data_IF_051180410979
#
_entry.id   IF_051180410979
#
_cell.length_a   1.000
_cell.length_b   1.000
_cell.length_c   1.000
_cell.angle_alpha   90.00
_cell.angle_beta   90.00
_cell.angle_gamma   90.00
#
_symmetry.space_group_name_H-M   'P 1'
#
loop_
_entity.id
_entity.type
_entity.pdbx_description
1 polymer ?
#
# COMPACT_ATOMS: atom_id res chain seq x y z
N UNK A 1 14.58 30.16 27.75
CA UNK A 1 15.74 29.30 26.61
C UNK A 1 15.99 28.10 27.11
N UNK A 2 15.91 26.87 26.81
CA UNK A 2 16.05 25.83 27.02
C UNK A 2 15.66 25.12 26.20
N UNK A 3 16.79 24.36 25.03
CA UNK A 3 16.57 23.66 23.63
C UNK A 3 15.96 22.19 24.68
N UNK A 4 14.92 21.77 24.03
CA UNK A 4 14.24 20.26 23.69
C UNK A 4 14.96 20.01 22.53
N UNK A 5 15.83 18.75 23.14
CA UNK A 5 16.82 17.71 22.26
C UNK A 5 15.44 16.30 21.92
N UNK A 6 15.11 16.91 20.55
CA UNK A 6 14.30 16.23 19.65
C UNK A 6 15.07 14.81 19.69
N UNK A 7 15.00 13.66 20.44
CA UNK A 7 15.59 12.59 20.47
C UNK A 7 14.91 11.88 19.13
N UNK A 8 15.89 11.74 17.65
CA UNK A 8 15.28 11.12 16.74
C UNK A 8 15.27 10.20 16.93
N UNK A 9 14.00 9.19 16.61
CA UNK A 9 13.34 7.79 16.79
C UNK A 9 13.36 7.24 15.95
N UNK A 10 14.67 6.79 14.65
CA UNK A 10 14.79 6.26 13.44
C UNK A 10 14.19 4.46 13.66
N UNK A 11 12.62 4.46 13.69
CA UNK A 11 12.24 3.12 14.03
C UNK A 11 11.16 2.97 12.94
N UNK A 12 11.24 2.61 11.66
CA UNK A 12 9.85 2.13 11.00
C UNK A 12 9.17 1.85 11.35
N UNK A 13 7.97 2.17 11.25
CA UNK A 13 7.12 1.40 12.54
C UNK A 13 6.54 0.81 11.80
N UNK A 14 6.75 -0.75 11.65
CA UNK A 14 6.35 -1.61 10.81
C UNK A 14 5.27 -2.21 11.40
N UNK A 15 3.82 -1.35 11.89
CA UNK A 15 2.90 -2.17 12.40
C UNK A 15 2.29 -2.89 11.61
N UNK A 16 2.58 -4.36 11.84
CA UNK A 16 2.06 -5.12 11.28
C UNK A 16 1.32 -5.53 12.67
N UNK A 17 -0.71 -5.82 12.54
CA UNK A 17 -1.37 -5.96 13.40
C UNK A 17 -0.60 -7.93 14.22
N UNK A 18 -0.25 -7.58 14.97
CA UNK A 18 0.96 -8.60 15.60
C UNK A 18 2.39 -8.57 15.84
N UNK A 19 2.30 -8.05 16.78
CA UNK A 19 3.56 -7.25 17.43
C UNK A 19 4.80 -7.99 16.85
N UNK A 20 5.85 -7.29 16.09
CA UNK A 20 6.71 -6.85 15.69
C UNK A 20 7.71 -5.63 15.94
N UNK A 21 8.62 -5.57 16.65
CA UNK A 21 9.75 -4.99 17.04
C UNK A 21 10.90 -5.39 16.37
N UNK A 22 11.08 -4.49 15.25
CA UNK A 22 12.28 -5.15 14.31
C UNK A 22 13.29 -4.14 14.90
N UNK A 23 14.23 -5.31 15.54
CA UNK A 23 15.38 -5.24 16.22
C UNK A 23 16.68 -4.60 15.14
N UNK A 24 17.21 -3.76 15.95
CA UNK A 24 18.63 -2.90 15.48
C UNK A 24 19.88 -4.26 14.55
N UNK A 25 20.03 -3.86 13.51
CA UNK A 25 21.27 -4.54 12.97
C UNK A 25 22.35 -3.44 12.49
N UNK A 26 23.62 -3.93 12.49
CA UNK A 26 24.75 -3.06 12.24
C UNK A 26 24.63 -2.71 10.79
N UNK A 27 25.14 -1.03 11.09
CA UNK A 27 24.77 -0.25 9.49
C UNK A 27 25.56 0.02 8.13
N UNK A 28 26.07 -1.80 8.07
CA UNK A 28 26.63 -1.98 6.89
C UNK A 28 25.55 -2.97 6.08
N UNK A 29 24.51 -3.77 7.42
CA UNK A 29 23.22 -4.16 7.19
C UNK A 29 22.67 -3.66 7.04
N UNK A 30 21.93 -2.31 7.98
CA UNK A 30 20.97 -1.27 7.51
C UNK A 30 20.29 -0.94 6.22
N UNK A 31 21.33 -0.89 4.89
CA UNK A 31 20.42 -0.51 3.91
C UNK A 31 19.26 -1.59 3.30
N UNK A 32 20.55 -3.06 3.57
CA UNK A 32 19.66 -3.82 3.00
C UNK A 32 18.69 -4.35 3.60
N UNK A 33 18.87 -4.39 5.00
CA UNK A 33 17.67 -4.72 5.64
C UNK A 33 16.33 -3.62 5.39
N UNK A 34 16.62 -2.31 5.08
CA UNK A 34 15.42 -1.98 4.52
C UNK A 34 14.94 -1.68 3.48
N UNK A 35 15.79 -2.75 2.32
CA UNK A 35 15.25 -2.90 1.08
C UNK A 35 14.62 -3.62 1.14
N UNK A 36 14.58 -4.94 2.24
CA UNK A 36 14.01 -6.01 2.11
C UNK A 36 12.62 -5.89 2.92
N UNK A 37 12.74 -4.88 3.85
CA UNK A 37 11.28 -4.79 4.19
C UNK A 37 10.37 -3.60 3.26
N UNK A 38 10.92 -2.67 2.54
CA UNK A 38 10.56 -2.10 1.40
C UNK A 38 10.06 -3.01 0.53
N UNK A 39 10.69 -4.41 0.13
CA UNK A 39 10.53 -4.99 -0.91
C UNK A 39 9.82 -6.12 -0.26
N UNK A 40 9.36 -6.81 0.87
CA UNK A 40 8.50 -6.99 1.49
C UNK A 40 7.20 -7.15 1.45
N UNK A 41 6.88 -5.29 1.95
CA UNK A 41 6.01 -4.32 1.71
C UNK A 41 5.36 -4.51 0.59
N UNK A 42 5.85 -4.27 -0.30
CA UNK A 42 5.83 -4.34 -2.15
C UNK A 42 4.78 -5.78 -2.67
N UNK A 43 5.91 -7.11 -1.85
CA UNK A 43 4.64 -8.39 -1.91
C UNK A 43 3.63 -8.77 -0.91
N UNK A 44 3.49 -7.93 0.20
CA UNK A 44 1.99 -7.48 0.71
C UNK A 44 1.35 -6.87 0.34
N UNK A 45 1.61 -5.71 -0.56
CA UNK A 45 0.92 -4.96 -1.51
C UNK A 45 0.11 -6.15 -2.50
N UNK A 46 1.17 -6.63 -3.34
CA UNK A 46 0.59 -7.60 -4.68
C UNK A 46 -0.53 -8.62 -3.75
N UNK A 47 -0.29 -9.26 -2.90
CA UNK A 47 -1.20 -10.06 -2.38
C UNK A 47 -2.47 -9.65 -1.51
N UNK A 48 -2.97 -8.46 -2.12
CA UNK A 48 -3.84 -7.64 -1.26
C UNK A 48 -4.02 -6.89 0.09
N UNK A 49 -2.99 -6.78 0.63
CA UNK A 49 -3.10 -6.00 2.16
C UNK A 49 -2.74 -4.50 2.02
N UNK A 50 -3.17 -4.14 2.89
CA UNK A 50 -3.06 -2.02 3.08
C UNK A 50 -2.10 -1.27 3.08
N UNK A 51 -1.25 -0.75 2.56
CA UNK A 51 -0.22 -0.01 3.19
C UNK A 51 -0.49 1.36 2.78
N UNK A 52 0.03 2.12 4.17
CA UNK A 52 0.28 3.22 3.93
C UNK A 52 1.79 3.40 3.50
N UNK A 53 2.15 4.56 3.04
CA UNK A 53 3.12 5.31 1.84
C UNK A 53 3.26 6.76 2.53
N UNK A 54 4.09 7.10 3.48
CA UNK A 54 4.29 8.48 3.88
C UNK A 54 5.45 8.98 3.46
N UNK A 55 5.10 9.96 2.75
CA UNK A 55 6.69 10.67 2.05
C UNK A 55 6.03 11.58 0.61
N UNK A 56 7.36 12.36 0.38
CA UNK A 56 6.90 12.67 -1.08
C UNK A 56 7.21 12.15 -2.48
N UNK A 57 6.63 12.87 -3.59
CA UNK A 57 6.65 11.98 -4.62
C UNK A 57 7.77 11.92 -5.62
N UNK A 58 8.82 11.15 -4.68
CA UNK A 58 10.00 11.50 -5.28
C UNK A 58 10.71 10.16 -6.03
N UNK A 59 11.63 10.04 -6.30
CA UNK A 59 12.47 8.96 -7.17
C UNK A 59 11.86 7.69 -6.64
N UNK A 60 11.73 7.22 -5.18
CA UNK A 60 12.35 6.31 -4.13
C UNK A 60 10.95 5.64 -4.77
N UNK A 61 10.04 6.44 -4.51
CA UNK A 61 8.35 6.36 -4.66
C UNK A 61 8.36 5.79 -5.78
N UNK A 62 8.42 6.46 -6.47
CA UNK A 62 8.23 5.96 -7.80
C UNK A 62 8.96 4.58 -8.38
N UNK A 63 10.23 4.35 -8.33
CA UNK A 63 10.76 3.14 -8.34
C UNK A 63 9.94 2.07 -7.51
N UNK A 64 9.43 2.13 -6.50
CA UNK A 64 8.91 1.19 -5.51
C UNK A 64 7.17 0.50 -6.09
N UNK A 65 6.80 2.13 -6.70
CA UNK A 65 5.36 1.53 -7.25
C UNK A 65 5.39 0.71 -8.37
N UNK A 66 6.52 1.21 -8.80
CA UNK A 66 7.09 0.26 -10.47
C UNK A 66 7.03 -1.06 -10.32
N UNK A 67 8.12 -1.08 -8.44
CA UNK A 67 8.31 -2.63 -8.60
C UNK A 67 7.10 -3.36 -8.21
N UNK A 68 5.79 -2.74 -7.51
CA UNK A 68 4.84 -3.16 -6.92
C UNK A 68 4.44 -3.96 -8.17
N UNK A 69 4.26 -2.47 -8.75
CA UNK A 69 3.18 -3.14 -10.42
C UNK A 69 3.49 -3.95 -11.16
N UNK A 70 4.91 -4.25 -11.32
CA UNK A 70 5.38 -5.39 -11.96
C UNK A 70 5.61 -6.90 -11.34
N UNK A 71 5.15 -6.54 -9.91
CA UNK A 71 5.22 -8.10 -9.51
C UNK A 71 3.71 -8.03 -9.54
N UNK A 72 2.20 -7.42 -8.97
CA UNK A 72 1.08 -7.60 -9.54
C UNK A 72 0.62 -8.15 -11.02
N UNK A 73 1.41 -7.60 -11.82
CA UNK A 73 1.34 -7.48 -13.18
C UNK A 73 2.10 -9.42 -13.58
N UNK A 74 2.73 -9.74 -12.76
CA UNK A 74 3.64 -11.16 -12.96
C UNK A 74 2.53 -12.17 -11.92
N UNK A 75 1.78 -11.34 -11.04
CA UNK A 75 0.73 -12.28 -10.36
C UNK A 75 -0.25 -12.80 -11.35
N UNK A 76 -0.74 -11.29 -11.95
CA UNK A 76 -1.79 -11.29 -13.01
C UNK A 76 -2.14 -12.73 -13.54
N UNK A 77 -0.65 -12.61 -14.40
CA UNK A 77 -0.25 -13.81 -15.25
C UNK A 77 -0.33 -15.25 -14.63
N UNK A 78 -0.35 -15.43 -12.98
CA UNK A 78 -1.27 -16.58 -12.57
C UNK A 78 -2.64 -16.99 -12.09
N UNK A 79 -3.18 -15.69 -12.89
CA UNK A 79 -4.63 -16.09 -12.40
C UNK A 79 -5.49 -15.02 -12.35
N UNK A 80 -5.01 -13.82 -11.34
CA UNK A 80 -5.87 -12.90 -11.27
C UNK A 80 -5.95 -11.93 -12.26
N UNK A 81 -7.07 -11.29 -12.98
CA UNK A 81 -7.29 -10.27 -14.47
C UNK A 81 -7.31 -9.48 -13.36
N UNK A 82 -7.83 -8.41 -12.84
CA UNK A 82 -7.81 -6.97 -12.17
C UNK A 82 -6.67 -6.11 -12.57
N UNK A 83 -6.85 -5.31 -12.50
CA UNK A 83 -5.62 -4.20 -13.02
C UNK A 83 -5.82 -3.20 -11.89
N UNK A 84 -4.31 -3.09 -11.60
CA UNK A 84 -4.33 -1.56 -10.60
C UNK A 84 -4.90 -0.10 -10.98
N UNK A 85 -5.86 0.14 -10.20
CA UNK A 85 -6.94 1.40 -10.01
C UNK A 85 -5.94 2.50 -9.63
N UNK A 86 -5.12 3.35 -10.46
CA UNK A 86 -5.29 5.02 -9.44
C UNK A 86 -6.16 5.93 -9.17
N UNK A 87 -6.55 5.98 -7.90
CA UNK A 87 -7.51 7.34 -7.45
C UNK A 87 -7.00 8.51 -7.41
N UNK A 88 -7.08 9.55 -7.81
CA UNK A 88 -6.95 10.93 -7.77
C UNK A 88 -7.49 11.54 -6.66
N UNK A 89 -6.63 12.18 -6.17
CA UNK A 89 -7.24 13.31 -4.77
C UNK A 89 -8.61 13.60 -4.75
N UNK A 90 -9.37 13.62 -5.99
CA UNK A 90 -10.77 14.31 -5.56
C UNK A 90 -12.05 13.26 -5.89
N UNK A 91 -11.65 12.03 -5.89
CA UNK A 91 -12.23 10.64 -6.17
C UNK A 91 -13.48 10.83 -5.63
N UNK A 92 -14.82 10.95 -6.41
CA UNK A 92 -16.05 10.94 -5.15
C UNK A 92 -16.71 9.81 -5.27
N UNK A 93 -17.89 10.23 -3.94
CA UNK A 93 -18.13 8.67 -3.53
C UNK A 93 -18.51 7.80 -4.35
N UNK A 94 -19.75 8.12 -6.06
CA UNK A 94 -19.84 6.88 -7.01
C UNK A 94 -19.32 6.87 -7.76
N UNK A 95 -17.90 7.46 -7.90
CA UNK A 95 -17.10 6.61 -8.34
C UNK A 95 -16.33 5.58 -8.01
N UNK A 96 -16.15 6.12 -6.36
CA UNK A 96 -15.32 4.38 -5.53
C UNK A 96 -15.93 3.70 -5.49
N UNK A 97 -17.28 3.95 -5.02
CA UNK A 97 -18.36 2.60 -4.46
C UNK A 97 -19.62 2.08 -5.61
N UNK A 98 -19.25 3.35 -7.05
CA UNK A 98 -20.20 3.05 -7.99
C UNK A 98 -21.16 3.69 -7.72
N UNK A 99 -22.15 3.89 -8.47
CA UNK A 99 -23.14 4.70 -8.58
C UNK A 99 -24.77 4.40 -9.58
N UNK A 100 -25.23 5.17 -9.96
CA UNK A 100 -26.55 4.93 -11.07
C UNK A 100 -26.11 5.73 -12.50
N UNK A 101 -25.59 4.92 -13.04
CA UNK A 101 -25.61 5.53 -14.75
C UNK A 101 -26.85 5.92 -15.46
N UNK A 102 -27.01 7.69 -15.38
CA UNK A 102 -27.91 7.88 -15.04
C UNK A 102 -28.49 8.13 -16.76
N UNK A 103 -27.17 8.59 -17.91
CA UNK A 103 -27.64 8.61 -18.89
C UNK A 103 -28.10 6.99 -19.66
N UNK A 104 -27.59 6.33 -19.33
CA UNK A 104 -27.56 4.99 -19.47
C UNK A 104 -29.37 4.20 -19.04
N UNK A 105 -29.64 4.86 -18.00
CA UNK A 105 -30.79 4.54 -17.09
C UNK A 105 -32.10 5.30 -18.08
N UNK A 106 -32.44 6.48 -18.42
CA UNK A 106 -32.95 7.51 -19.26
C UNK A 106 -32.93 6.94 -20.55
N UNK A 107 -31.78 6.12 -21.08
CA UNK A 107 -32.11 5.82 -22.46
C UNK A 107 -32.49 4.63 -22.41
N UNK A 108 -32.60 3.56 -21.57
CA UNK A 108 -33.09 2.21 -21.60
C UNK A 108 -34.40 2.35 -20.75
N UNK A 109 -34.89 3.52 -19.81
CA UNK A 109 -35.79 3.28 -19.51
C UNK A 109 -35.91 1.98 -18.07
N UNK A 110 -34.81 1.83 -17.61
CA UNK A 110 -34.45 0.97 -16.73
C UNK A 110 -33.37 1.70 -15.95
N UNK A 111 -33.30 1.02 -14.71
CA UNK A 111 -32.33 1.54 -13.72
C UNK A 111 -30.67 0.85 -14.07
N UNK A 112 -29.68 1.22 -14.33
CA UNK A 112 -28.43 1.02 -14.65
C UNK A 112 -27.59 1.28 -13.95
N UNK A 113 -26.77 0.16 -13.01
CA UNK A 113 -25.44 0.85 -12.02
C UNK A 113 -24.20 0.51 -12.72
N UNK A 114 -23.26 1.62 -12.66
CA UNK A 114 -22.05 1.14 -12.56
C UNK A 114 -21.05 0.69 -11.45
N UNK A 115 -20.29 0.14 -11.91
CA UNK A 115 -19.21 -0.86 -10.41
C UNK A 115 -18.20 0.15 -10.43
N UNK A 116 -18.18 0.75 -9.01
CA UNK A 116 -16.78 1.37 -8.60
C UNK A 116 -15.68 1.28 -8.74
N UNK A 117 -14.99 1.68 -8.44
CA UNK A 117 -13.55 1.71 -8.44
C UNK A 117 -12.32 0.49 -7.79
N UNK A 118 -13.24 0.52 -6.29
CA UNK A 118 -13.01 -0.69 -5.42
C UNK A 118 -13.45 -1.81 -6.13
N UNK A 119 -14.34 -2.25 -7.04
CA UNK A 119 -14.88 -3.50 -7.59
C UNK A 119 -13.67 -4.12 -8.77
N UNK A 120 -12.79 -2.65 -9.12
CA UNK A 120 -12.09 -3.34 -10.40
C UNK A 120 -10.83 -3.99 -10.30
N UNK A 121 -10.29 -3.67 -9.28
CA UNK A 121 -8.82 -3.51 -8.93
C UNK A 121 -8.42 -3.47 -7.61
N UNK A 122 -6.58 -3.75 -7.18
CA UNK A 122 -6.23 -3.08 -6.15
C UNK A 122 -6.31 -1.60 -6.64
N UNK A 123 -6.60 -0.25 -5.43
CA UNK A 123 -6.37 0.95 -5.12
C UNK A 123 -5.07 1.34 -5.08
N UNK A 124 -4.44 2.48 -5.87
CA UNK A 124 -3.66 3.45 -5.33
C UNK A 124 -4.49 4.70 -5.11
N UNK A 125 -4.57 5.31 -3.92
CA UNK A 125 -5.00 6.63 -3.57
C UNK A 125 -4.13 7.46 -3.20
N UNK A 126 -4.16 8.18 -4.41
CA UNK A 126 -3.11 9.53 -4.29
C UNK A 126 -3.80 10.59 -3.53
N UNK A 127 -2.29 11.20 -2.55
CA UNK A 127 -2.76 12.35 -1.91
C UNK A 127 -3.44 12.03 -0.64
N UNK A 128 -3.29 11.02 -0.33
CA UNK A 128 -4.71 10.76 0.66
C UNK A 128 -5.17 11.75 2.19
N UNK A 129 -4.19 11.99 2.15
CA UNK A 129 -4.24 13.49 2.74
C UNK A 129 -5.53 14.74 2.67
N UNK A 130 -5.68 14.72 1.29
CA UNK A 130 -6.38 15.75 0.74
C UNK A 130 -8.21 14.60 0.65
N UNK A 131 -8.37 13.90 0.84
CA UNK A 131 -9.28 12.90 0.95
C UNK A 131 -10.94 13.53 2.21
N UNK A 132 -11.96 13.48 1.45
CA UNK A 132 -13.36 14.09 2.23
C UNK A 132 -13.14 12.68 3.45
N UNK A 133 -13.35 13.48 4.69
CA UNK A 133 -13.62 12.38 5.72
C UNK A 133 -14.21 11.31 5.98
N UNK A 134 -15.68 11.89 5.53
CA UNK A 134 -16.88 10.82 5.10
C UNK A 134 -16.26 9.96 3.79
N UNK A 135 -15.83 10.07 3.24
CA UNK A 135 -15.01 9.09 2.18
C UNK A 135 -14.14 7.70 2.48
N UNK A 136 -13.38 8.91 3.47
CA UNK A 136 -12.80 8.22 4.07
C UNK A 136 -12.82 6.68 5.58
N UNK A 137 -14.05 7.33 5.55
CA UNK A 137 -14.69 6.44 6.60
C UNK A 137 -15.48 5.05 5.96
N UNK A 138 -16.03 5.37 4.85
CA UNK A 138 -17.01 4.53 3.84
C UNK A 138 -15.82 3.57 3.53
N UNK A 139 -14.21 3.92 3.30
CA UNK A 139 -13.46 3.10 2.35
C UNK A 139 -13.01 2.20 3.53
N UNK A 140 -12.89 3.06 5.11
CA UNK A 140 -12.63 1.94 6.04
C UNK A 140 -13.21 0.84 6.11
N UNK A 141 -14.28 1.44 6.57
CA UNK A 141 -15.31 -0.11 6.31
C UNK A 141 -15.00 -1.07 5.32
N UNK A 142 -14.79 -0.41 4.16
CA UNK A 142 -14.94 -1.41 3.47
C UNK A 142 -13.66 -2.62 2.86
N UNK A 143 -12.52 -2.30 3.50
CA UNK A 143 -11.78 -2.76 3.67
C UNK A 143 -11.40 -3.77 4.82
N UNK A 144 -12.22 -3.60 5.57
CA UNK A 144 -12.67 -4.56 6.87
C UNK A 144 -13.10 -5.98 5.85
N UNK A 145 -13.63 -5.48 4.76
CA UNK A 145 -14.48 -6.74 4.13
C UNK A 145 -13.52 -7.45 2.42
N UNK A 146 -12.06 -6.67 2.47
CA UNK A 146 -11.30 -7.32 1.76
C UNK A 146 -10.75 -8.31 2.36
N UNK A 147 -10.52 -9.59 1.12
CA UNK A 147 -9.85 -10.75 1.60
C UNK A 147 -8.35 -11.05 1.03
N UNK A 148 -7.84 -10.82 1.66
CA UNK A 148 -6.30 -10.93 1.17
C UNK A 148 -5.72 -12.68 0.57
N UNK A 149 -5.64 -12.41 -0.67
CA UNK A 149 -5.82 -14.02 -1.19
C UNK A 149 -4.84 -13.32 -2.68
N UNK A 150 -3.85 -14.79 -2.66
CA UNK A 150 -3.13 -15.09 -3.41
C UNK A 150 -4.10 -14.89 -5.48
N UNK A 151 -4.88 -15.11 -5.33
CA UNK A 151 -6.02 -14.84 -6.53
C UNK A 151 -7.05 -13.73 -6.72
N UNK A 152 -6.91 -13.23 -5.82
CA UNK A 152 -8.21 -11.76 -5.54
C UNK A 152 -8.12 -10.86 -4.92
N UNK A 153 -6.35 -10.32 -5.09
CA UNK A 153 -6.41 -9.22 -3.97
C UNK A 153 -7.10 -7.78 -4.49
N UNK A 154 -8.01 -7.37 -3.52
CA UNK A 154 -7.69 -6.21 -3.60
C UNK A 154 -7.19 -5.21 -2.25
N UNK A 155 -6.06 -4.78 -3.29
CA UNK A 155 -5.43 -4.74 -2.39
C UNK A 155 -5.52 -3.12 -2.22
N UNK A 156 -4.82 -2.01 -1.09
CA UNK A 156 -4.85 -0.61 -0.84
C UNK A 156 -3.73 0.04 -1.17
N UNK A 157 -2.88 0.95 -1.43
CA UNK A 157 -1.51 1.48 -1.33
C UNK A 157 -2.35 3.34 -0.97
N UNK A 158 -1.96 3.48 0.35
CA UNK A 158 -2.56 4.57 0.38
C UNK A 158 -1.30 5.88 0.99
N UNK A 159 -1.11 6.82 -0.40
CA UNK A 159 -0.04 7.50 -0.39
C UNK A 159 -0.80 8.67 0.50
N UNK A 160 0.60 9.47 0.92
CA UNK A 160 0.45 10.29 2.01
C UNK A 160 1.44 11.61 1.78
N UNK A 161 1.04 12.42 1.25
CA UNK A 161 2.61 13.20 0.83
C UNK A 161 2.58 14.70 1.97
N UNK A 162 1.38 14.94 3.14
CA UNK A 162 1.50 15.55 4.30
C UNK A 162 2.97 15.71 4.63
N UNK A 163 3.30 17.16 4.83
CA UNK A 163 4.53 17.59 5.34
C UNK A 163 4.44 18.45 6.52
N UNK A 164 5.02 18.57 7.60
CA UNK A 164 4.98 19.43 8.76
C UNK A 164 3.65 19.72 9.37
N UNK A 165 2.73 21.04 9.54
CA UNK A 165 1.56 21.05 10.30
C UNK A 165 0.63 20.71 9.30
N UNK A 166 0.57 20.16 8.17
CA UNK A 166 -0.83 19.53 6.81
C UNK A 166 -1.42 18.49 8.14
N UNK A 167 -2.26 18.59 7.16
CA UNK A 167 -3.77 17.76 7.98
C UNK A 167 -3.26 16.30 7.63
N UNK A 168 -3.44 15.48 8.61
CA UNK A 168 -2.93 14.11 8.15
C UNK A 168 -4.06 13.62 7.70
N UNK A 169 -3.84 12.34 6.75
CA UNK A 169 -4.66 11.30 6.16
C UNK A 169 -5.55 10.91 7.97
N UNK A 170 -7.10 10.37 7.49
CA UNK A 170 -8.01 10.16 8.38
C UNK A 170 -7.80 9.19 9.15
N UNK A 171 -7.49 9.15 10.63
CA UNK A 171 -7.31 7.97 11.56
C UNK A 171 -7.81 6.30 11.22
N UNK A 172 -9.62 6.82 10.37
CA UNK A 172 -10.14 5.75 10.05
C UNK A 172 -9.79 4.70 8.86
N UNK A 173 -9.02 5.26 8.61
CA UNK A 173 -8.69 4.73 7.47
C UNK A 173 -7.12 4.35 7.51
N UNK A 174 -5.70 5.19 7.99
CA UNK A 174 -4.89 4.64 9.06
C UNK A 174 -4.68 3.19 9.90
N UNK A 175 -5.44 3.14 10.94
CA UNK A 175 -5.76 2.33 11.78
C UNK A 175 -6.13 0.84 11.45
N UNK A 176 -6.93 0.95 10.34
CA UNK A 176 -6.49 -0.56 9.22
C UNK A 176 -5.60 -0.65 8.13
N UNK A 177 -4.70 0.26 8.28
CA UNK A 177 -3.46 0.03 7.63
C UNK A 177 -2.67 -1.38 8.15
N UNK A 178 -2.32 -2.73 7.06
CA UNK A 178 -1.38 -3.30 7.75
C UNK A 178 0.18 -3.08 7.65
N UNK A 179 0.50 -2.54 7.13
CA UNK A 179 1.95 -1.59 7.12
C UNK A 179 2.02 -0.29 7.17
N UNK A 180 2.86 0.55 7.59
CA UNK A 180 2.96 2.10 7.59
C UNK A 180 4.72 2.18 7.16
N UNK A 181 4.65 2.98 6.18
CA UNK A 181 6.37 3.03 5.27
C UNK A 181 6.30 4.47 5.13
N UNK A 182 7.65 4.70 5.98
CA UNK A 182 7.88 6.31 5.85
C UNK A 182 9.43 6.41 4.95
N UNK A 183 8.79 6.77 3.58
CA UNK A 183 9.75 7.64 2.87
C UNK A 183 10.79 8.77 2.75
N UNK A 184 10.21 9.37 3.62
CA UNK A 184 11.15 10.35 4.14
C UNK A 184 12.64 10.29 4.37
N UNK A 185 13.53 10.70 3.98
CA UNK A 185 14.97 10.93 4.09
C UNK A 185 15.32 9.59 4.15
N UNK A 186 15.23 8.92 3.13
CA UNK A 186 15.99 7.49 2.44
C UNK A 186 17.56 7.41 1.76
N UNK A 187 17.93 7.08 1.76
CA UNK A 187 19.62 6.58 0.86
C UNK A 187 19.09 6.65 -0.65
N UNK A 188 19.48 7.50 -1.81
CA UNK A 188 19.77 7.17 -2.81
C UNK A 188 19.85 5.79 -3.48
N UNK A 189 20.63 5.21 -2.62
CA UNK A 189 21.58 3.81 -2.98
C UNK A 189 19.99 2.79 -2.98
N UNK A 190 18.95 3.14 -2.48
CA UNK A 190 17.83 2.09 -2.68
C UNK A 190 16.68 2.36 -4.11
N UNK A 191 17.23 3.95 -4.53
CA UNK A 191 16.64 3.50 -5.69
C UNK A 191 17.96 2.68 -6.76
N UNK A 192 18.90 1.95 -7.06
CA UNK A 192 19.16 1.41 -7.69
C UNK A 192 18.77 0.13 -7.03
N UNK A 193 18.69 -0.05 -5.84
CA UNK A 193 18.21 -1.57 -5.79
C UNK A 193 17.04 -1.95 -6.04
N UNK A 194 16.07 -0.75 -6.01
CA UNK A 194 14.88 -1.76 -6.56
C UNK A 194 14.34 -1.25 -8.51
N UNK A 195 16.09 -0.66 -8.97
CA UNK A 195 15.92 -0.55 -10.57
C UNK A 195 16.10 -2.14 -10.78
N UNK A 196 17.06 -2.70 -10.08
CA UNK A 196 17.92 -3.78 -10.32
C UNK A 196 17.47 -5.39 -9.56
N UNK A 197 16.34 -4.39 -8.62
CA UNK A 197 15.68 -6.00 -8.47
C UNK A 197 15.01 -7.10 -8.75
N UNK A 198 15.39 -8.06 -8.33
CA UNK A 198 14.22 -9.43 -9.64
C UNK A 198 12.72 -8.93 -9.22
N UNK A 199 12.60 -9.79 -10.10
CA UNK A 199 10.87 -9.56 -10.48
C UNK A 199 10.22 -10.84 -10.12
N UNK A 200 11.01 -12.00 -10.44
CA UNK A 200 10.49 -12.94 -10.93
C UNK A 200 10.11 -13.48 -9.21
N UNK A 201 10.07 -13.09 -8.12
CA UNK A 201 10.10 -13.66 -6.80
C UNK A 201 8.60 -14.36 -6.05
N UNK A 202 7.37 -13.87 -7.01
CA UNK A 202 6.18 -14.41 -6.40
C UNK A 202 6.44 -15.89 -6.99
N UNK A 203 7.32 -16.52 -7.45
CA UNK A 203 7.38 -17.63 -7.58
C UNK A 203 8.42 -18.49 -6.26
N UNK A 204 8.80 -17.92 -6.16
CA UNK A 204 10.08 -18.35 -5.00
C UNK A 204 9.32 -18.23 -3.53
N UNK A 205 8.13 -18.02 -3.48
CA UNK A 205 7.67 -17.93 -2.34
C UNK A 205 6.72 -18.80 -2.35
N UNK A 206 6.21 -20.04 -3.56
CA UNK A 206 5.51 -21.26 -3.63
C UNK A 206 6.17 -21.84 -2.36
N UNK A 207 6.90 -21.88 -1.78
CA UNK A 207 7.59 -22.66 -0.65
C UNK A 207 7.02 -22.10 0.26
N UNK A 208 6.68 -20.99 0.47
CA UNK A 208 6.11 -20.14 2.16
C UNK A 208 4.76 -20.38 2.08
N UNK A 209 3.95 -20.77 1.49
CA UNK A 209 2.46 -21.83 1.72
C UNK A 209 2.81 -22.97 3.10
N UNK A 210 3.92 -23.52 3.14
CA UNK A 210 3.99 -24.79 3.80
C UNK A 210 4.51 -23.84 5.28
N UNK A 211 4.57 -22.99 5.45
CA UNK A 211 6.00 -22.54 6.61
C UNK A 211 4.89 -21.72 7.29
N UNK A 212 3.57 -21.90 8.31
CA UNK A 212 3.41 -21.23 9.45
C UNK A 212 4.27 -20.00 9.92
N UNK A 213 3.41 -18.69 9.52
CA UNK A 213 3.98 -17.57 9.92
C UNK A 213 5.12 -17.51 11.14
N UNK A 214 5.35 -18.57 11.99
CA UNK A 214 6.63 -18.45 13.13
C UNK A 214 7.71 -18.61 12.21
N UNK A 215 7.95 -19.57 11.43
CA UNK A 215 9.09 -19.74 11.38
C UNK A 215 10.00 -19.08 10.23
N UNK A 216 9.49 -18.46 9.37
CA UNK A 216 10.47 -17.06 8.91
C UNK A 216 10.97 -16.16 9.45
N UNK A 217 10.85 -15.71 10.97
CA UNK A 217 11.17 -14.94 11.51
C UNK A 217 12.85 -15.47 12.31
N UNK A 218 12.64 -16.81 12.67
CA UNK A 218 13.77 -17.51 12.98
C UNK A 218 14.94 -17.62 12.11
N UNK A 219 14.88 -17.65 10.33
CA UNK A 219 15.72 -17.61 9.46
C UNK A 219 16.34 -16.56 8.83
N UNK A 220 16.13 -15.10 9.45
CA UNK A 220 16.62 -14.18 8.99
C UNK A 220 17.60 -13.54 10.45
#
# INVERSE_FOLDING_TARGET
MSRKSYATSWITDLKLRGSLTLMRSNQTSANDSRFELLRLAAIFAARGHTIWIKGPADELRTAWLKYYSDLFEAQARLGCSKRIIQCPAHTDYDALFGGTDLQSSLATGSIVRRAGLIAQGPLIIQMAERWDRSLTTELALAIDHFEPSEARSNGLIVLDESLGDDIPVSPSLTDRCTLIINLQQQPSSLIDQFKNADRNLLTAHRKLGDTSSSDFLHSL
#
